data_IF_639705139838
#
_entry.id   IF_639705139838
#
_cell.length_a   1.000
_cell.length_b   1.000
_cell.length_c   1.000
_cell.angle_alpha   90.00
_cell.angle_beta   90.00
_cell.angle_gamma   90.00
#
_symmetry.space_group_name_H-M   'P 1'
#
loop_
_entity.id
_entity.type
_entity.pdbx_description
1 polymer ?
#
# COMPACT_ATOMS: atom_id res chain seq x y z
N UNK A 1 18.84 55.10 -0.81
CA UNK A 1 18.78 53.87 -1.75
C UNK A 1 18.49 52.59 -0.65
N UNK A 2 16.81 52.15 -0.31
CA UNK A 2 16.60 51.30 0.48
C UNK A 2 16.30 49.76 -0.80
N UNK A 3 17.39 48.74 -0.29
CA UNK A 3 17.09 47.59 -1.00
C UNK A 3 16.17 46.68 -0.16
N UNK A 4 15.36 46.41 -0.90
CA UNK A 4 14.28 45.44 -0.36
C UNK A 4 14.80 44.14 -0.49
N UNK A 5 15.27 43.30 0.08
CA UNK A 5 15.81 41.92 0.23
C UNK A 5 14.48 41.30 -0.04
N UNK A 6 13.89 41.21 -0.97
CA UNK A 6 12.64 40.12 -1.50
C UNK A 6 13.16 38.64 -0.90
N UNK A 7 12.39 38.74 0.45
CA UNK A 7 12.31 37.15 0.67
C UNK A 7 12.09 36.23 -0.47
N UNK A 8 13.10 34.97 -0.74
CA UNK A 8 11.99 33.85 -1.51
C UNK A 8 11.34 33.35 -0.33
N UNK A 9 9.78 32.80 -1.05
CA UNK A 9 9.03 31.87 -0.18
C UNK A 9 9.79 30.84 -0.02
N UNK A 10 10.21 30.35 1.04
CA UNK A 10 10.74 29.44 1.59
C UNK A 10 9.53 28.24 1.13
N UNK A 11 10.30 27.39 0.58
CA UNK A 11 9.39 26.05 -0.41
C UNK A 11 8.77 25.16 0.69
N UNK A 12 7.54 24.57 0.66
CA UNK A 12 7.39 24.34 1.71
C UNK A 12 7.48 23.21 2.43
N UNK A 13 8.30 22.82 3.32
CA UNK A 13 9.32 21.82 3.80
C UNK A 13 8.02 20.10 3.45
N UNK A 14 8.79 19.88 2.76
CA UNK A 14 8.73 18.22 2.21
C UNK A 14 8.84 17.06 3.71
N UNK A 15 7.61 16.65 3.31
CA UNK A 15 7.84 15.93 4.59
C UNK A 15 7.70 14.42 4.16
N UNK A 16 8.32 13.62 4.38
CA UNK A 16 8.71 11.97 3.90
C UNK A 16 7.39 11.78 4.70
N UNK A 17 6.90 10.67 3.47
CA UNK A 17 5.36 9.62 3.96
C UNK A 17 6.20 8.73 5.00
N UNK A 18 7.53 7.99 3.97
CA UNK A 18 7.92 6.77 4.29
C UNK A 18 8.47 6.69 5.80
N UNK A 19 9.21 8.25 6.52
CA UNK A 19 9.44 8.10 7.79
C UNK A 19 8.02 8.63 9.02
N UNK A 20 7.77 8.64 8.63
CA UNK A 20 6.09 8.85 9.16
C UNK A 20 5.59 7.63 9.96
N UNK A 21 5.05 8.03 11.22
CA UNK A 21 4.51 7.29 11.87
C UNK A 21 3.04 6.79 11.39
N UNK A 22 2.39 5.91 11.51
CA UNK A 22 0.92 5.78 11.22
C UNK A 22 -0.17 6.99 11.53
N UNK A 23 0.45 7.44 12.63
CA UNK A 23 -0.81 8.42 13.54
C UNK A 23 0.06 9.62 12.40
N UNK A 24 1.14 9.93 12.21
CA UNK A 24 1.25 11.33 11.74
C UNK A 24 0.94 10.92 10.29
N UNK A 25 0.95 10.14 9.74
CA UNK A 25 0.47 10.23 8.19
C UNK A 25 -0.95 10.61 8.21
N UNK A 26 -1.89 9.80 9.06
CA UNK A 26 -3.27 10.36 9.35
C UNK A 26 -3.32 11.45 9.54
N UNK A 27 -2.89 12.63 10.60
CA UNK A 27 -2.64 14.28 11.10
C UNK A 27 -2.36 14.98 9.78
N UNK A 28 -1.57 14.41 9.07
CA UNK A 28 -1.32 15.44 7.75
C UNK A 28 -1.75 15.23 6.36
N UNK A 29 -2.20 13.83 6.08
CA UNK A 29 -2.87 13.40 5.10
C UNK A 29 -4.28 13.84 5.24
N UNK A 30 -5.05 13.59 6.10
CA UNK A 30 -6.86 14.09 6.47
C UNK A 30 -7.04 15.64 6.89
N UNK A 31 -8.21 15.53 6.81
CA UNK A 31 -8.21 17.67 6.90
C UNK A 31 -8.10 17.35 8.54
N UNK A 32 -7.86 18.31 8.93
CA UNK A 32 -7.54 18.89 10.02
C UNK A 32 -8.61 18.58 11.29
N UNK A 33 -8.11 17.76 12.65
CA UNK A 33 -9.32 17.57 13.32
C UNK A 33 -9.99 16.55 13.22
N UNK A 34 -10.06 15.88 12.35
CA UNK A 34 -11.06 15.15 11.72
C UNK A 34 -10.90 13.67 12.11
N UNK A 35 -9.96 13.23 12.25
CA UNK A 35 -9.96 11.84 12.69
C UNK A 35 -10.63 11.32 14.23
N UNK A 36 -11.14 10.31 13.67
CA UNK A 36 -11.75 9.96 14.99
C UNK A 36 -11.55 8.25 15.43
N UNK A 37 -11.11 7.66 16.23
CA UNK A 37 -9.81 6.60 16.34
C UNK A 37 -10.77 6.11 16.82
N UNK A 38 -11.23 4.75 16.30
CA UNK A 38 -12.02 4.04 17.15
C UNK A 38 -11.61 2.72 17.40
N UNK A 39 -11.47 1.89 18.63
CA UNK A 39 -10.97 1.42 20.29
C UNK A 39 -9.09 1.60 19.42
N UNK A 40 -8.71 2.75 20.32
CA UNK A 40 -7.78 3.42 20.51
C UNK A 40 -6.76 2.45 21.27
N UNK A 41 -5.49 2.58 21.09
CA UNK A 41 -4.61 1.33 22.66
C UNK A 41 -4.73 1.73 23.87
N UNK A 42 -5.73 2.91 24.31
CA UNK A 42 -5.85 3.22 25.51
C UNK A 42 -7.30 1.66 26.03
N UNK A 43 -7.33 1.15 24.91
CA UNK A 43 -8.24 0.36 25.30
C UNK A 43 -8.03 -1.40 25.51
N UNK A 44 -6.73 -1.37 25.30
CA UNK A 44 -5.48 -2.60 25.07
C UNK A 44 -5.94 -3.58 25.14
N UNK A 45 -6.85 -3.93 23.64
CA UNK A 45 -7.01 -4.98 23.15
C UNK A 45 -5.58 -5.94 22.91
N UNK A 46 -6.04 -7.57 23.50
CA UNK A 46 -4.86 -8.32 23.10
C UNK A 46 -5.49 -9.42 22.26
N UNK A 47 -4.66 -10.06 21.41
CA UNK A 47 -4.78 -11.61 20.80
C UNK A 47 -5.32 -12.49 22.08
N UNK A 48 -5.95 -12.98 21.95
CA UNK A 48 -6.17 -14.40 23.43
C UNK A 48 -4.99 -15.09 23.15
N UNK A 49 -4.72 -15.13 21.93
CA UNK A 49 -3.81 -16.78 21.11
C UNK A 49 -2.57 -16.67 22.00
N UNK A 50 -1.69 -15.32 22.14
CA UNK A 50 -0.72 -14.97 22.94
C UNK A 50 -0.85 -15.91 24.29
N UNK A 51 -1.49 -15.78 25.14
CA UNK A 51 -1.27 -16.83 26.31
C UNK A 51 -1.70 -18.22 26.21
N UNK A 52 -2.29 -18.59 25.31
CA UNK A 52 -2.24 -20.05 24.80
C UNK A 52 -1.12 -20.18 24.16
N UNK A 53 -0.07 -19.63 23.36
CA UNK A 53 0.92 -19.58 23.15
C UNK A 53 2.34 -19.52 24.02
N UNK A 54 2.01 -19.01 25.43
CA UNK A 54 2.81 -18.74 26.34
C UNK A 54 3.79 -17.55 26.08
N UNK A 55 3.63 -16.82 25.29
CA UNK A 55 4.23 -15.45 24.70
C UNK A 55 3.29 -14.53 25.66
N UNK A 56 4.40 -13.24 25.79
CA UNK A 56 3.40 -12.19 26.96
C UNK A 56 2.79 -11.36 26.29
N UNK A 57 1.40 -10.96 27.08
CA UNK A 57 0.98 -10.25 26.31
C UNK A 57 0.93 -8.87 26.44
N UNK A 58 1.20 -8.76 24.93
CA UNK A 58 0.84 -7.05 25.05
C UNK A 58 -0.15 -6.40 24.46
N UNK A 59 -0.39 -4.96 24.40
CA UNK A 59 -1.93 -4.71 23.80
C UNK A 59 -1.42 -4.58 21.85
N UNK A 60 -2.42 -4.43 21.21
CA UNK A 60 -2.31 -4.98 20.03
C UNK A 60 -2.33 -3.02 19.07
N UNK A 61 -1.58 -2.64 19.14
CA UNK A 61 -1.33 -1.57 18.34
C UNK A 61 -0.83 -0.91 16.86
N UNK A 62 -1.22 -2.27 16.30
CA UNK A 62 -0.20 -2.45 15.05
C UNK A 62 -0.81 -1.48 13.66
N UNK A 63 -2.55 -1.24 14.46
CA UNK A 63 -3.14 -0.63 13.37
C UNK A 63 -3.86 0.47 14.01
N UNK A 64 -4.32 1.85 13.31
CA UNK A 64 -5.21 2.93 13.98
C UNK A 64 -6.27 2.64 12.47
N UNK A 65 -7.34 2.89 13.30
CA UNK A 65 -8.44 2.47 12.62
C UNK A 65 -9.86 3.73 13.07
N UNK A 66 -10.22 4.32 12.35
CA UNK A 66 -11.57 5.17 12.42
C UNK A 66 -11.74 5.58 11.38
N UNK A 67 -13.46 6.88 11.63
CA UNK A 67 -13.65 7.78 10.06
C UNK A 67 -12.94 8.97 10.30
N UNK A 68 -12.69 9.89 9.42
CA UNK A 68 -12.29 10.83 8.70
C UNK A 68 -12.81 11.68 7.56
N UNK A 69 -12.39 13.12 7.71
CA UNK A 69 -12.87 13.42 6.60
C UNK A 69 -11.11 13.75 5.78
N UNK A 70 -11.40 13.78 4.10
CA UNK A 70 -10.88 13.96 3.33
C UNK A 70 -11.17 14.66 2.05
N UNK A 71 -10.88 16.02 1.88
CA UNK A 71 -10.85 17.52 1.18
C UNK A 71 -13.00 17.21 1.33
N UNK A 72 -13.30 17.23 2.25
CA UNK A 72 -14.50 17.19 3.22
C UNK A 72 -15.45 16.16 3.09
N UNK A 73 -15.36 15.06 2.24
CA UNK A 73 -15.85 14.01 2.01
C UNK A 73 -15.51 13.09 3.52
N UNK A 74 -16.70 12.49 3.46
CA UNK A 74 -16.35 11.58 5.00
C UNK A 74 -15.71 10.34 3.87
N UNK A 75 -14.69 9.42 4.99
CA UNK A 75 -13.97 8.38 4.25
C UNK A 75 -13.73 7.87 5.97
N UNK A 76 -13.54 6.36 5.76
CA UNK A 76 -13.11 5.23 6.38
C UNK A 76 -11.55 5.26 6.19
N UNK A 77 -10.79 4.97 7.17
CA UNK A 77 -9.60 4.98 7.48
C UNK A 77 -8.58 4.02 8.47
N UNK A 78 -7.64 3.11 7.97
CA UNK A 78 -6.79 2.13 8.47
C UNK A 78 -5.43 2.76 7.90
N UNK A 79 -4.74 2.63 9.16
CA UNK A 79 -3.39 3.09 9.26
C UNK A 79 -2.49 1.63 9.95
N UNK A 80 -1.86 1.19 9.30
CA UNK A 80 -0.49 -0.12 9.60
C UNK A 80 0.66 0.85 10.42
N UNK A 81 1.17 0.63 11.63
CA UNK A 81 1.84 0.86 12.42
C UNK A 81 3.41 0.08 12.11
N UNK A 82 4.13 0.39 10.99
CA UNK A 82 5.37 -0.60 10.62
C UNK A 82 6.39 -0.71 12.04
N UNK A 83 6.16 -0.13 12.96
CA UNK A 83 7.18 0.47 13.82
C UNK A 83 6.60 -0.65 15.13
N UNK A 84 5.26 -1.68 15.11
CA UNK A 84 4.52 -2.36 15.92
C UNK A 84 5.02 -3.61 15.03
N UNK A 85 6.07 -4.11 15.06
CA UNK A 85 5.90 -5.70 14.58
C UNK A 85 6.11 -5.79 13.10
N UNK A 86 7.15 -4.97 12.47
CA UNK A 86 7.60 -4.85 11.11
C UNK A 86 6.17 -4.78 10.73
N UNK A 87 4.93 -3.87 11.22
CA UNK A 87 3.86 -3.86 10.60
C UNK A 87 2.43 -5.29 10.31
N UNK A 88 3.14 -6.25 10.74
CA UNK A 88 2.70 -7.72 10.72
C UNK A 88 1.57 -7.93 11.14
N UNK A 89 0.41 -8.63 10.61
CA UNK A 89 -0.79 -8.79 10.94
C UNK A 89 -1.50 -9.63 11.68
N UNK A 90 -1.99 -9.59 13.03
CA UNK A 90 -2.31 -10.69 13.84
C UNK A 90 -3.94 -10.65 13.88
N UNK A 91 -4.16 -11.10 14.66
CA UNK A 91 -5.36 -11.60 14.97
C UNK A 91 -6.57 -10.12 15.52
N UNK A 92 -5.76 -9.49 16.35
CA UNK A 92 -6.64 -8.03 16.60
C UNK A 92 -6.16 -6.79 15.58
N UNK A 93 -5.34 -6.56 14.86
CA UNK A 93 -5.09 -6.22 13.65
C UNK A 93 -6.05 -6.31 12.50
N UNK A 94 -6.07 -7.74 12.43
CA UNK A 94 -7.16 -7.97 10.94
C UNK A 94 -8.67 -8.04 11.54
N UNK A 95 -9.19 -7.98 12.84
CA UNK A 95 -10.26 -7.78 13.11
C UNK A 95 -10.66 -6.40 12.88
N UNK A 96 -9.78 -5.79 13.80
CA UNK A 96 -9.97 -3.63 13.34
C UNK A 96 -10.07 -3.79 11.90
N UNK A 97 -9.49 -4.16 11.31
CA UNK A 97 -9.54 -4.13 9.45
C UNK A 97 -11.15 -4.36 8.88
N UNK A 98 -11.56 -5.86 9.62
CA UNK A 98 -12.77 -6.78 8.85
C UNK A 98 -13.44 -6.19 9.66
N UNK A 99 -13.35 -5.19 11.08
CA UNK A 99 -14.49 -4.71 11.47
C UNK A 99 -15.11 -2.82 10.97
N UNK A 100 -13.59 -2.50 10.19
CA UNK A 100 -13.37 -1.10 9.40
C UNK A 100 -14.47 -1.55 8.42
N UNK A 101 -14.30 -2.53 7.07
CA UNK A 101 -15.01 -2.72 6.04
C UNK A 101 -16.26 -3.41 6.44
N UNK A 102 -16.68 -3.85 7.31
CA UNK A 102 -17.93 -4.22 8.28
C UNK A 102 -19.11 -2.75 8.17
N UNK A 103 -18.09 -1.88 8.58
CA UNK A 103 -19.00 -0.70 8.80
C UNK A 103 -18.90 0.47 8.12
N UNK A 104 -17.80 -0.21 6.87
CA UNK A 104 -18.22 0.81 5.77
C UNK A 104 -19.37 0.56 4.90
N UNK A 105 -19.74 -0.87 5.12
CA UNK A 105 -20.99 -1.58 4.34
C UNK A 105 -22.48 -1.18 5.05
N UNK A 106 -22.35 -0.63 6.14
CA UNK A 106 -23.33 0.10 7.06
C UNK A 106 -23.73 1.80 6.48
N UNK A 107 -22.80 2.20 6.76
CA UNK A 107 -22.67 3.77 7.04
C UNK A 107 -21.95 4.34 5.63
N UNK A 108 -21.98 3.36 4.49
CA UNK A 108 -21.26 3.96 3.35
C UNK A 108 -20.86 5.26 3.38
N UNK A 109 -19.22 5.18 3.61
CA UNK A 109 -18.40 6.32 3.23
C UNK A 109 -17.97 6.27 2.05
N UNK A 110 -17.31 7.83 1.38
CA UNK A 110 -17.26 7.62 -0.17
C UNK A 110 -16.18 6.86 -0.25
N UNK A 111 -15.18 6.52 0.65
CA UNK A 111 -13.95 5.65 0.20
C UNK A 111 -13.20 5.25 1.74
N UNK A 112 -12.97 3.90 1.66
CA UNK A 112 -12.22 3.26 2.70
C UNK A 112 -10.37 3.22 2.00
N UNK A 113 -9.96 3.98 3.01
CA UNK A 113 -8.26 4.28 2.71
C UNK A 113 -7.53 3.37 3.73
N UNK A 114 -6.49 2.77 2.90
CA UNK A 114 -5.69 1.59 3.89
C UNK A 114 -4.07 2.18 3.67
N UNK A 115 -3.47 2.69 4.30
CA UNK A 115 -2.28 3.11 4.64
C UNK A 115 -1.50 2.00 4.91
N UNK A 116 -0.78 1.34 4.12
CA UNK A 116 -0.51 -0.33 4.24
C UNK A 116 1.34 -0.11 4.23
N UNK A 117 1.16 -0.43 5.63
CA UNK A 117 2.79 -0.79 5.76
C UNK A 117 2.81 -2.32 6.63
N UNK A 118 3.75 -2.95 6.02
CA UNK A 118 3.30 -4.30 5.96
C UNK A 118 4.06 -5.64 5.95
N UNK A 119 5.03 -5.93 6.83
CA UNK A 119 6.37 -6.89 6.59
C UNK A 119 5.48 -8.67 6.23
N UNK A 120 4.23 -8.76 6.83
CA UNK A 120 3.44 -9.56 6.47
C UNK A 120 2.46 -10.35 7.79
N UNK A 121 2.84 -11.95 7.93
CA UNK A 121 1.99 -12.13 9.20
C UNK A 121 2.49 -12.38 10.55
N UNK A 122 1.79 -12.17 11.72
CA UNK A 122 2.68 -12.47 12.75
C UNK A 122 2.65 -13.82 13.33
N UNK A 123 3.90 -14.79 12.81
CA UNK A 123 4.02 -15.89 13.33
C UNK A 123 3.82 -16.89 14.40
N UNK A 124 3.98 -15.52 15.57
CA UNK A 124 3.76 -16.06 16.33
C UNK A 124 2.53 -15.91 17.11
N UNK A 125 1.58 -15.66 16.47
CA UNK A 125 -0.21 -15.49 16.64
C UNK A 125 -0.40 -16.94 16.04
N UNK A 126 0.09 -17.88 15.30
CA UNK A 126 0.30 -19.22 14.82
C UNK A 126 -1.08 -18.86 13.43
N UNK A 127 -1.55 -18.88 13.28
CA UNK A 127 -2.67 -19.08 11.99
C UNK A 127 -3.83 -18.27 12.10
N UNK A 128 -3.30 -17.25 13.25
CA UNK A 128 -4.76 -16.29 13.67
C UNK A 128 -4.40 -14.80 12.63
N UNK A 129 -3.33 -14.75 12.11
CA UNK A 129 -2.62 -13.90 11.17
C UNK A 129 -3.09 -13.96 9.44
N UNK A 130 -3.23 -15.60 9.12
CA UNK A 130 -3.39 -15.75 8.09
C UNK A 130 -5.36 -15.79 7.74
N UNK A 131 -5.82 -16.25 8.87
CA UNK A 131 -7.21 -16.61 9.25
C UNK A 131 -7.57 -14.83 9.12
N UNK A 132 -6.85 -14.18 9.56
CA UNK A 132 -7.31 -12.54 9.86
C UNK A 132 -7.03 -11.90 8.23
N UNK A 133 -5.97 -12.02 7.54
CA UNK A 133 -5.52 -11.64 6.22
C UNK A 133 -6.79 -12.32 5.53
N UNK A 134 -7.48 -13.37 5.41
CA UNK A 134 -8.56 -14.05 4.87
C UNK A 134 -9.82 -13.01 4.81
N UNK A 135 -10.22 -13.17 5.98
CA UNK A 135 -11.50 -12.14 5.96
C UNK A 135 -11.05 -11.07 5.77
N UNK A 136 -9.90 -10.16 5.79
CA UNK A 136 -10.08 -8.40 5.55
C UNK A 136 -10.11 -8.65 4.03
N UNK A 137 -9.47 -9.29 2.96
CA UNK A 137 -9.52 -9.67 1.67
C UNK A 137 -11.26 -9.81 1.40
N UNK A 138 -11.91 -10.67 1.83
CA UNK A 138 -13.52 -11.28 2.12
C UNK A 138 -14.29 -9.88 1.90
N UNK A 139 -14.00 -9.10 3.23
CA UNK A 139 -14.51 -8.01 3.96
C UNK A 139 -14.45 -6.48 2.85
N UNK A 140 -13.11 -6.63 2.34
CA UNK A 140 -12.81 -5.31 1.06
C UNK A 140 -13.58 -5.75 -0.14
N UNK A 141 -13.56 -7.02 -0.20
CA UNK A 141 -14.68 -7.29 -2.04
C UNK A 141 -15.59 -7.27 -1.52
N UNK A 142 -16.17 -7.64 -0.83
CA UNK A 142 -17.97 -7.05 0.13
C UNK A 142 -17.75 -5.82 -0.34
N UNK A 143 -17.02 -4.55 0.33
CA UNK A 143 -17.26 -3.37 0.57
C UNK A 143 -17.26 -3.01 -1.09
N UNK A 144 -15.90 -3.33 -1.58
CA UNK A 144 -16.38 -3.15 -3.77
C UNK A 144 -17.03 -3.40 -4.42
N UNK A 145 -17.83 -4.54 -3.88
CA UNK A 145 -19.22 -5.25 -4.36
C UNK A 145 -20.01 -4.56 -4.21
N UNK A 146 -20.37 -3.70 -2.85
CA UNK A 146 -21.12 -2.45 -2.52
C UNK A 146 -20.96 -1.34 -3.13
N UNK A 147 -20.09 -1.02 -3.81
CA UNK A 147 -19.81 0.80 -4.47
C UNK A 147 -18.87 1.15 -3.64
N UNK A 148 -18.36 0.75 -2.74
CA UNK A 148 -17.29 1.57 -1.71
C UNK A 148 -15.80 1.60 -2.40
N UNK A 149 -15.29 2.39 -2.61
CA UNK A 149 -14.03 2.53 -3.52
C UNK A 149 -13.07 2.47 -2.14
N UNK A 150 -12.26 1.49 -2.56
CA UNK A 150 -10.87 0.81 -1.86
C UNK A 150 -9.93 1.62 -2.31
N UNK A 151 -8.99 2.30 -1.68
CA UNK A 151 -7.52 2.89 -1.75
C UNK A 151 -6.73 2.87 -0.87
N UNK A 152 -5.50 1.85 -1.87
CA UNK A 152 -4.25 1.38 -0.53
C UNK A 152 -2.99 2.91 -1.15
N UNK A 153 -2.62 2.84 -0.21
CA UNK A 153 -1.41 3.93 -0.18
C UNK A 153 -0.48 3.03 0.34
N UNK A 154 0.89 3.07 -0.70
CA UNK A 154 1.86 2.38 -0.16
C UNK A 154 3.28 3.12 0.04
N UNK A 155 3.99 3.87 1.20
CA UNK A 155 4.53 4.57 1.00
C UNK A 155 6.12 4.47 2.17
N UNK A 156 5.61 3.39 3.18
CA UNK A 156 5.91 3.27 4.24
C UNK A 156 7.62 2.39 4.25
N UNK A 157 8.70 2.65 5.14
CA UNK A 157 9.86 1.72 4.99
C UNK A 157 9.41 0.34 4.75
N UNK A 158 8.37 -0.10 5.66
CA UNK A 158 8.66 -1.44 5.58
C UNK A 158 7.90 -2.18 4.47
N UNK A 159 7.17 -0.99 3.51
CA UNK A 159 6.44 -1.90 2.27
C UNK A 159 5.34 -2.59 2.57
N UNK A 160 5.29 -3.67 1.89
CA UNK A 160 3.62 -4.09 1.40
C UNK A 160 3.54 -5.47 1.22
N UNK A 161 3.76 -6.37 2.24
CA UNK A 161 4.08 -7.85 1.78
C UNK A 161 3.50 -8.73 2.74
N UNK A 162 3.82 -9.78 1.71
CA UNK A 162 2.82 -11.25 2.38
C UNK A 162 1.34 -11.14 1.99
N UNK A 163 0.66 -11.49 2.95
CA UNK A 163 -1.17 -11.34 2.70
C UNK A 163 -1.54 -9.79 2.71
N UNK A 164 -1.04 -8.69 2.93
CA UNK A 164 -1.17 -7.49 2.57
C UNK A 164 -1.12 -7.11 1.37
N UNK A 165 0.20 -7.51 0.92
CA UNK A 165 0.25 -7.11 -0.70
C UNK A 165 -0.96 -7.59 -1.39
N UNK A 166 -1.27 -9.21 -1.55
CA UNK A 166 -2.24 -9.73 -2.34
C UNK A 166 -3.65 -8.52 -1.51
N UNK A 167 -4.00 -8.24 -0.46
CA UNK A 167 -4.90 -7.75 0.38
C UNK A 167 -5.21 -5.94 -0.51
N UNK A 168 -3.70 -5.53 -1.14
CA UNK A 168 -3.41 -4.49 -2.16
C UNK A 168 -4.16 -4.91 -3.17
N UNK A 169 -3.69 -5.58 -3.57
CA UNK A 169 -3.98 -5.72 -5.52
C UNK A 169 -5.76 -5.84 -4.99
N UNK A 170 -6.39 -6.15 -3.96
CA UNK A 170 -8.05 -6.50 -3.97
C UNK A 170 -8.59 -5.30 -4.22
N UNK A 171 -7.78 -4.09 -3.96
CA UNK A 171 -8.13 -2.63 -4.10
C UNK A 171 -8.89 -2.55 -5.12
N UNK A 172 -9.42 -1.15 -5.21
CA UNK A 172 -9.86 -0.19 -6.35
C UNK A 172 -8.66 0.26 -6.82
N UNK A 173 -7.59 1.06 -5.90
CA UNK A 173 -6.55 1.91 -6.58
C UNK A 173 -5.66 2.05 -5.75
N UNK A 174 -4.56 2.01 -6.20
CA UNK A 174 -2.83 1.79 -5.31
C UNK A 174 -2.19 2.71 -5.58
N UNK A 175 -1.79 3.30 -4.90
CA UNK A 175 -1.11 4.94 -4.75
C UNK A 175 0.43 4.36 -4.35
N UNK A 176 1.77 4.55 -5.18
CA UNK A 176 2.90 4.03 -4.19
C UNK A 176 4.10 5.70 -4.66
N UNK A 177 4.65 5.39 -3.79
CA UNK A 177 5.81 6.22 -3.44
C UNK A 177 6.92 5.57 -4.84
N UNK A 178 7.73 6.00 -4.98
CA UNK A 178 8.98 5.49 -5.12
C UNK A 178 9.79 4.75 -4.36
N UNK A 179 9.98 5.39 -2.90
CA UNK A 179 10.23 4.69 -1.56
C UNK A 179 9.25 3.16 -1.05
N UNK A 180 8.18 3.11 -1.55
CA UNK A 180 7.31 2.57 -1.45
C UNK A 180 7.50 1.09 -2.34
N UNK A 181 7.32 -0.15 -1.25
CA UNK A 181 7.71 -1.63 -1.95
C UNK A 181 6.56 -2.62 -1.67
N UNK A 182 5.87 -3.49 -3.02
CA UNK A 182 4.58 -4.03 -2.73
C UNK A 182 5.21 -5.46 -3.80
N UNK A 183 4.90 -6.46 -3.03
CA UNK A 183 5.47 -8.04 -3.51
C UNK A 183 4.60 -8.54 -2.44
N UNK A 184 4.40 -10.15 -3.04
CA UNK A 184 4.01 -11.56 -2.60
C UNK A 184 4.69 -11.37 -0.98
N UNK A 185 6.21 -12.01 -1.85
CA UNK A 185 7.30 -12.07 -0.69
C UNK A 185 8.00 -11.05 -0.34
N UNK A 186 8.55 -11.00 0.93
CA UNK A 186 9.61 -10.04 1.71
C UNK A 186 10.86 -10.27 1.06
N UNK A 187 12.24 -9.35 0.32
CA UNK A 187 13.48 -9.37 0.04
C UNK A 187 13.96 -10.59 0.80
N UNK A 188 14.05 -10.49 2.24
CA UNK A 188 14.31 -11.61 3.22
C UNK A 188 13.52 -13.01 2.95
N UNK A 189 12.54 -13.02 2.54
CA UNK A 189 11.92 -14.35 2.15
C UNK A 189 12.03 -15.36 0.90
N UNK A 190 12.61 -14.19 -0.11
CA UNK A 190 12.84 -14.74 -1.54
C UNK A 190 14.36 -15.30 -1.40
N UNK A 191 15.20 -14.48 -0.98
CA UNK A 191 17.05 -14.74 -0.52
C UNK A 191 16.76 -16.09 0.12
N UNK A 192 16.01 -15.84 1.04
CA UNK A 192 15.95 -17.96 2.22
C UNK A 192 14.99 -18.96 0.84
N UNK A 193 14.45 -18.62 0.47
CA UNK A 193 14.02 -19.68 -0.57
C UNK A 193 15.04 -19.97 -1.73
N UNK A 194 15.53 -19.00 -2.53
CA UNK A 194 16.43 -19.32 -3.33
C UNK A 194 17.76 -18.68 -3.64
N UNK A 195 18.49 -18.58 -2.44
CA UNK A 195 19.88 -17.79 -2.20
C UNK A 195 20.43 -17.11 -2.74
N UNK A 196 21.49 -15.87 -2.06
CA UNK A 196 21.93 -14.98 -1.85
C UNK A 196 22.31 -14.68 -3.37
N UNK A 197 22.87 -15.74 -3.89
CA UNK A 197 23.17 -15.64 -5.06
C UNK A 197 22.23 -15.12 -6.31
N UNK A 198 20.89 -15.73 -6.21
CA UNK A 198 19.80 -15.49 -7.06
C UNK A 198 19.30 -14.18 -6.78
N UNK A 199 18.82 -14.23 -5.39
CA UNK A 199 18.36 -12.58 -4.97
C UNK A 199 19.22 -12.20 -3.55
N UNK A 200 20.18 -11.03 -3.41
CA UNK A 200 20.49 -10.51 -1.86
C UNK A 200 19.44 -9.29 -1.73
N UNK A 201 19.36 -9.81 -0.19
CA UNK A 201 18.03 -8.81 0.53
C UNK A 201 18.77 -7.65 0.59
N UNK A 202 19.98 -7.63 0.33
CA UNK A 202 20.78 -6.62 1.06
C UNK A 202 21.30 -5.67 -0.38
N UNK A 203 20.83 -6.20 -1.29
CA UNK A 203 20.91 -5.43 -2.59
C UNK A 203 19.84 -4.60 -2.65
N UNK A 204 20.14 -3.12 -2.08
CA UNK A 204 18.76 -2.12 -2.28
C UNK A 204 18.65 -1.67 -3.49
N UNK A 205 19.48 -1.93 -4.63
CA UNK A 205 18.94 -1.76 -5.74
C UNK A 205 18.61 -2.51 -6.23
N UNK A 206 18.48 -4.25 -6.24
CA UNK A 206 17.83 -5.44 -6.62
C UNK A 206 16.56 -5.15 -6.19
N UNK A 207 16.44 -4.88 -4.57
CA UNK A 207 15.25 -5.07 -4.25
C UNK A 207 14.24 -4.00 -4.58
N UNK A 208 14.53 -2.45 -4.62
CA UNK A 208 13.96 -1.17 -5.42
C UNK A 208 13.14 -1.90 -7.00
N UNK A 209 14.34 -2.56 -7.46
CA UNK A 209 14.03 -2.64 -9.13
C UNK A 209 13.02 -3.71 -9.38
N UNK A 210 12.74 -4.75 -8.48
CA UNK A 210 12.23 -5.45 -8.41
C UNK A 210 10.59 -5.43 -7.66
N UNK A 211 10.49 -4.90 -6.44
CA UNK A 211 9.58 -4.34 -5.69
C UNK A 211 8.85 -2.97 -5.74
N UNK A 212 9.67 -2.15 -6.18
CA UNK A 212 9.63 -0.67 -6.13
C UNK A 212 8.21 -0.33 -6.62
N UNK A 213 7.99 1.51 -6.70
CA UNK A 213 7.06 1.66 -7.19
C UNK A 213 7.16 1.98 -8.40
N UNK A 214 8.75 2.27 -8.85
CA UNK A 214 8.90 2.49 -10.06
C UNK A 214 8.93 1.16 -11.11
N UNK A 215 9.10 0.22 -10.51
CA UNK A 215 8.39 -1.15 -11.20
C UNK A 215 7.36 -1.64 -10.83
N UNK A 216 6.56 -1.09 -10.36
CA UNK A 216 5.40 -1.38 -10.77
C UNK A 216 4.21 -0.58 -10.91
N UNK A 217 4.92 0.58 -10.80
CA UNK A 217 3.94 1.74 -11.76
C UNK A 217 3.79 0.96 -13.21
N UNK A 218 5.36 1.08 -14.13
CA UNK A 218 5.66 0.49 -15.20
C UNK A 218 4.67 -0.66 -15.81
N UNK A 219 4.57 -1.51 -14.93
CA UNK A 219 4.14 -2.77 -14.88
C UNK A 219 2.45 -2.83 -14.85
N UNK A 220 1.78 -1.90 -14.44
CA UNK A 220 0.37 -1.21 -14.00
C UNK A 220 -0.04 -2.07 -12.95
N UNK A 221 1.07 -2.24 -11.74
CA UNK A 221 0.48 -2.75 -11.23
C UNK A 221 0.56 -2.05 -9.64
N UNK A 222 0.51 -0.50 -10.04
CA UNK A 222 0.03 0.92 -9.46
C UNK A 222 -0.68 1.80 -9.99
N UNK A 223 -1.38 2.37 -9.49
CA UNK A 223 -2.51 3.39 -10.14
C UNK A 223 -1.44 4.91 -10.10
N UNK A 224 -1.10 5.47 -9.16
CA UNK A 224 -0.24 6.43 -9.37
C UNK A 224 0.80 6.21 -8.55
N UNK A 225 1.91 6.86 -9.25
CA UNK A 225 3.46 6.93 -8.34
C UNK A 225 3.05 8.50 -8.14
N UNK A 226 3.69 8.50 -7.01
CA UNK A 226 3.96 9.90 -6.27
C UNK A 226 5.29 10.02 -5.39
N UNK A 227 5.81 11.15 -5.48
CA UNK A 227 6.72 11.76 -4.79
C UNK A 227 6.67 11.33 -3.32
N UNK A 228 7.82 10.93 -2.56
CA UNK A 228 7.98 10.51 -0.63
C UNK A 228 7.79 11.79 -0.23
N UNK A 229 6.24 12.13 -0.17
CA UNK A 229 5.54 13.26 0.61
C UNK A 229 4.56 12.92 0.94
N UNK A 230 4.07 13.26 2.31
CA UNK A 230 2.68 13.53 2.84
C UNK A 230 1.88 14.16 1.85
N UNK A 231 2.12 15.20 1.27
CA UNK A 231 1.29 16.20 0.60
C UNK A 231 1.10 15.46 -0.63
N UNK A 232 1.82 15.19 -1.42
CA UNK A 232 1.75 14.30 -2.74
C UNK A 232 0.82 13.10 -2.69
N UNK A 233 0.93 12.07 -1.34
CA UNK A 233 -0.21 10.88 -1.22
C UNK A 233 -1.54 11.61 -0.77
N UNK A 234 -1.80 12.64 -0.31
CA UNK A 234 -2.91 13.62 -0.42
C UNK A 234 -3.64 13.68 -1.59
N UNK A 235 -2.83 14.45 -2.38
CA UNK A 235 -3.01 15.03 -3.20
C UNK A 235 -3.76 14.02 -4.46
N UNK A 236 -3.11 12.80 -4.46
CA UNK A 236 -3.04 11.47 -5.43
C UNK A 236 -4.43 10.68 -4.10
N UNK A 237 -4.66 10.68 -3.24
CA UNK A 237 -5.63 9.88 -2.33
C UNK A 237 -7.14 10.74 -2.58
N UNK A 238 -7.17 11.96 -3.12
CA UNK A 238 -7.93 12.91 -3.62
C UNK A 238 -8.48 12.78 -4.94
N UNK A 239 -8.02 12.31 -5.89
CA UNK A 239 -8.16 12.30 -6.95
C UNK A 239 -8.60 10.57 -6.93
N UNK A 240 -8.26 10.02 -6.28
CA UNK A 240 -8.72 8.18 -6.21
C UNK A 240 -10.05 8.14 -5.62
N UNK A 241 -10.72 9.10 -4.78
CA UNK A 241 -11.81 9.10 -3.76
C UNK A 241 -12.97 8.62 -5.12
N UNK A 242 -12.85 9.17 -6.21
CA UNK A 242 -13.95 8.17 -7.32
C UNK A 242 -13.29 7.61 -8.25
N UNK A 243 -12.33 6.42 -7.79
CA UNK A 243 -11.91 5.24 -8.79
C UNK A 243 -12.36 3.75 -8.65
N UNK A 244 -13.40 3.94 -8.03
CA UNK A 244 -14.43 2.98 -7.83
C UNK A 244 -14.56 1.71 -8.97
N UNK A 245 -14.04 0.45 -9.37
CA UNK A 245 -13.96 -0.06 -10.27
C UNK A 245 -14.89 -1.78 -10.04
N UNK A 246 -16.37 -1.56 -10.51
CA UNK A 246 -17.23 -2.29 -10.16
C UNK A 246 -16.63 -3.65 -10.53
N UNK A 247 -16.67 -5.07 -9.44
CA UNK A 247 -16.14 -6.19 -9.80
C UNK A 247 -17.31 -7.20 -10.20
N UNK A 248 -16.99 -6.95 -12.03
CA UNK A 248 -17.92 -7.94 -13.04
C UNK A 248 -17.08 -8.54 -13.31
N UNK A 249 -17.63 -10.04 -13.87
CA UNK A 249 -17.09 -11.01 -14.38
C UNK A 249 -16.41 -10.61 -15.61
N UNK A 250 -17.07 -9.58 -16.57
CA UNK A 250 -15.95 -9.41 -17.42
C UNK A 250 -14.50 -8.59 -17.02
N UNK A 251 -14.99 -7.84 -16.18
CA UNK A 251 -13.84 -6.67 -15.79
C UNK A 251 -12.44 -8.11 -15.30
N UNK A 252 -13.17 -9.34 -14.47
CA UNK A 252 -12.24 -10.50 -13.86
C UNK A 252 -11.48 -11.10 -14.40
N UNK A 253 -12.41 -11.08 -15.56
CA UNK A 253 -11.64 -12.36 -17.25
C UNK A 253 -10.83 -11.17 -18.32
N UNK A 254 -10.78 -10.13 -18.49
CA UNK A 254 -10.04 -8.89 -18.82
C UNK A 254 -8.52 -8.94 -17.60
N UNK A 255 -8.77 -8.44 -16.57
CA UNK A 255 -7.85 -8.95 -15.70
C UNK A 255 -6.43 -10.20 -15.85
N UNK A 256 -7.73 -11.38 -15.70
CA UNK A 256 -7.07 -13.29 -15.59
C UNK A 256 -6.11 -12.76 -17.47
N UNK A 257 -6.97 -11.64 -18.25
CA UNK A 257 -6.40 -12.34 -19.60
C UNK A 257 -5.02 -11.00 -19.45
N UNK A 258 -4.99 -10.31 -18.80
CA UNK A 258 -3.71 -9.23 -19.02
C UNK A 258 -2.63 -10.13 -17.81
N UNK A 259 -2.86 -10.83 -16.97
CA UNK A 259 -1.53 -11.68 -15.78
C UNK A 259 -1.61 -12.66 -16.39
N UNK A 260 -2.59 -13.34 -17.65
CA UNK A 260 -1.28 -14.40 -18.41
C UNK A 260 -0.73 -14.00 -19.20
N UNK A 261 -1.00 -12.38 -20.49
CA UNK A 261 -0.26 -11.84 -21.18
C UNK A 261 0.94 -11.82 -20.52
N UNK A 262 1.05 -11.00 -19.27
CA UNK A 262 2.66 -10.25 -18.92
C UNK A 262 2.79 -11.93 -18.51
N UNK A 263 2.54 -12.83 -17.45
CA UNK A 263 3.23 -14.05 -17.31
C UNK A 263 3.72 -14.88 -18.71
N UNK A 264 3.38 -15.03 -19.87
CA UNK A 264 4.06 -15.33 -21.16
C UNK A 264 5.10 -14.21 -21.44
N UNK A 265 4.66 -13.09 -21.50
CA UNK A 265 5.71 -12.04 -22.81
C UNK A 265 6.56 -12.03 -21.70
N UNK A 266 6.53 -12.07 -20.54
CA UNK A 266 7.73 -11.54 -18.97
C UNK A 266 8.90 -13.09 -18.68
N UNK A 267 8.25 -14.21 -19.15
CA UNK A 267 8.51 -15.64 -19.28
C UNK A 267 9.62 -15.52 -17.84
N UNK A 268 11.14 -16.10 -18.30
CA UNK A 268 11.97 -16.65 -17.37
C UNK A 268 12.69 -15.35 -16.40
N UNK A 269 12.44 -14.06 -17.49
CA UNK A 269 13.00 -12.88 -16.42
C UNK A 269 12.63 -12.64 -15.30
N UNK A 270 13.71 -12.97 -14.45
CA UNK A 270 14.16 -12.65 -13.49
C UNK A 270 14.54 -11.13 -12.68
N UNK A 271 15.43 -10.63 -13.79
CA UNK A 271 15.34 -8.67 -13.42
C UNK A 271 14.10 -8.19 -13.90
N UNK A 272 13.83 -6.45 -13.17
CA UNK A 272 13.10 -5.89 -13.78
C UNK A 272 13.56 -5.04 -15.28
N UNK A 273 14.81 -4.94 -15.31
CA UNK A 273 14.84 -4.32 -17.03
C UNK A 273 15.02 -5.29 -18.15
N UNK A 274 15.11 -6.71 -18.10
CA UNK A 274 14.59 -7.73 -18.55
C UNK A 274 13.49 -7.74 -18.97
N UNK A 275 12.37 -7.43 -17.79
CA UNK A 275 11.17 -8.01 -17.93
C UNK A 275 10.81 -6.22 -19.01
N UNK A 276 11.05 -5.30 -18.48
CA UNK A 276 10.61 -3.97 -18.82
C UNK A 276 11.19 -3.98 -20.52
N UNK A 277 11.97 -4.39 -21.09
CA UNK A 277 12.22 -4.88 -22.46
C UNK A 277 11.40 -5.98 -23.25
N UNK A 278 11.30 -7.03 -22.38
CA UNK A 278 10.03 -7.65 -23.27
C UNK A 278 9.17 -7.30 -23.20
N UNK A 279 8.28 -6.20 -22.50
CA UNK A 279 6.79 -5.95 -22.56
C UNK A 279 7.44 -4.56 -23.20
N UNK A 280 8.22 -4.13 -23.93
CA UNK A 280 7.99 -3.22 -24.67
C UNK A 280 8.01 -2.00 -24.03
N UNK A 281 8.61 -1.73 -22.69
CA UNK A 281 8.40 -0.12 -21.57
C UNK A 281 10.18 0.72 -22.34
N UNK A 282 9.73 1.64 -23.14
CA UNK A 282 10.49 2.74 -23.86
C UNK A 282 11.58 3.01 -22.27
N UNK A 283 12.99 3.01 -23.23
CA UNK A 283 14.12 3.23 -21.57
C UNK A 283 14.45 2.55 -20.68
N UNK A 284 13.98 1.50 -21.28
CA UNK A 284 13.99 0.38 -20.06
C UNK A 284 15.20 0.61 -18.87
N UNK A 285 16.41 0.28 -19.50
CA UNK A 285 17.52 0.87 -18.88
C UNK A 285 17.78 2.02 -17.54
N UNK A 286 16.89 3.54 -18.66
CA UNK A 286 17.22 4.51 -17.75
C UNK A 286 16.17 4.67 -16.81
N UNK A 287 15.01 3.78 -16.49
CA UNK A 287 13.90 3.77 -16.00
C UNK A 287 14.12 4.02 -14.36
N UNK A 288 14.93 3.59 -13.65
CA UNK A 288 15.70 3.31 -12.62
C UNK A 288 16.05 5.13 -12.37
N UNK A 289 16.41 5.66 -13.08
CA UNK A 289 17.26 7.10 -12.81
C UNK A 289 16.02 8.42 -13.77
N UNK A 290 15.25 8.14 -14.07
CA UNK A 290 14.28 8.77 -14.66
C UNK A 290 13.36 9.97 -13.15
N UNK A 291 13.19 11.17 -13.49
CA UNK A 291 12.13 11.40 -13.41
C UNK A 291 11.20 11.28 -12.67
N UNK A 292 10.19 11.36 -11.67
CA UNK A 292 9.24 11.17 -11.75
C UNK A 292 8.12 11.43 -12.78
N UNK A 293 8.13 12.18 -13.25
CA UNK A 293 7.39 13.02 -14.33
C UNK A 293 7.46 12.55 -15.61
N UNK A 294 9.04 12.13 -15.52
CA UNK A 294 9.55 11.35 -17.54
C UNK A 294 8.96 10.18 -17.14
N UNK A 295 9.33 9.48 -15.92
CA UNK A 295 8.66 8.22 -15.84
C UNK A 295 7.26 7.94 -15.85
N UNK A 296 6.33 9.02 -15.30
CA UNK A 296 4.72 8.95 -15.61
C UNK A 296 4.40 9.25 -17.58
N UNK A 297 5.44 9.68 -17.72
CA UNK A 297 5.01 9.61 -19.62
C UNK A 297 5.36 8.88 -19.88
N UNK A 298 5.98 7.38 -19.54
CA UNK A 298 6.30 6.21 -20.42
C UNK A 298 4.23 5.51 -20.70
N UNK A 299 4.65 4.97 -21.32
CA UNK A 299 3.39 3.87 -21.66
C UNK A 299 3.52 2.68 -20.18
N UNK A 300 2.48 2.42 -20.61
CA UNK A 300 2.53 1.64 -18.89
C UNK A 300 1.42 -0.20 -19.83
N UNK A 301 1.83 -0.84 -18.81
CA UNK A 301 1.67 -2.35 -19.84
C UNK A 301 -0.19 -1.86 -18.89
N UNK A 302 -1.03 -2.61 -19.41
CA UNK A 302 -2.21 -2.76 -19.02
C UNK A 302 -2.92 -1.35 -18.97
N UNK A 303 -3.11 -0.13 -19.14
CA UNK A 303 -3.91 0.71 -19.67
C UNK A 303 -4.65 0.47 -20.73
N UNK A 304 -6.25 0.41 -20.94
CA UNK A 304 -6.66 -0.43 -21.74
C UNK A 304 -5.65 1.39 -23.15
N UNK A 305 -6.16 1.05 -24.43
CA UNK A 305 -5.92 2.47 -25.11
C UNK A 305 -6.89 3.74 -25.14
N UNK A 306 -6.55 4.39 -24.52
CA UNK A 306 -7.61 5.28 -24.36
C UNK A 306 -8.17 5.98 -25.66
#
# INVERSE_FOLDING_TARGET
MNGMNAMKPALPSRISYAECSARERLARLLDADTFHEWLPPAQRLTSPHLAQLGVPGAFDDGVAIGRARLASHEVFVAAQEGAFMGGGVGEVHGAKLVGLFRRALRDRPRAVLLLAESGGVRLHEANAGLIAVSEVMRALLDARAAGIAVIVLIGGANGCFGGMGIVARCADHIVMSDAGRLAMSGPEVIEASHGVEEFDARDRALVWRVTGGRHRYLVGDCDQLVEDDVAAFRDAAIVALDSHRPLTLPALQDEHALLQRRLHDAGDAIDAPVMWQRLGIAQDERAPDLALHELRALERIGEPAR
#
